data_IF_623741952570
#
_entry.id   IF_623741952570
#
_cell.length_a   1.000
_cell.length_b   1.000
_cell.length_c   1.000
_cell.angle_alpha   90.00
_cell.angle_beta   90.00
_cell.angle_gamma   90.00
#
_symmetry.space_group_name_H-M   'P 1'
#
loop_
_entity.id
_entity.type
_entity.pdbx_description
1 polymer ?
#
# COMPACT_ATOMS: atom_id res chain seq x y z
N UNK A 1 38.34 63.74 -20.53
CA UNK A 1 39.22 63.45 -19.20
C UNK A 1 38.17 62.25 -18.47
N UNK A 2 38.75 61.21 -17.76
CA UNK A 2 38.74 60.45 -16.51
C UNK A 2 37.42 59.36 -17.26
N UNK A 3 37.25 58.61 -17.64
CA UNK A 3 37.75 56.93 -16.92
C UNK A 3 36.99 56.60 -15.53
N UNK A 4 36.33 55.80 -15.89
CA UNK A 4 35.63 55.21 -14.66
C UNK A 4 35.18 53.53 -14.51
N UNK A 5 36.52 52.86 -14.58
CA UNK A 5 37.09 51.53 -14.60
C UNK A 5 35.47 50.62 -13.71
N UNK A 6 34.31 50.02 -14.44
CA UNK A 6 33.46 49.05 -13.89
C UNK A 6 34.11 47.65 -14.28
N UNK A 7 34.41 47.30 -12.70
CA UNK A 7 35.12 45.54 -13.13
C UNK A 7 33.79 44.77 -12.44
N UNK A 8 33.21 43.97 -13.70
CA UNK A 8 32.29 42.64 -14.04
C UNK A 8 32.56 42.31 -13.11
N UNK A 9 32.24 41.27 -11.58
CA UNK A 9 32.36 40.37 -11.07
C UNK A 9 31.51 39.33 -12.50
N UNK A 10 32.47 38.09 -12.52
CA UNK A 10 31.86 37.31 -13.31
C UNK A 10 31.63 36.50 -12.03
N UNK A 11 30.04 35.55 -12.22
CA UNK A 11 29.95 34.71 -11.21
C UNK A 11 29.65 33.49 -12.34
N UNK A 12 30.87 32.83 -11.91
CA UNK A 12 31.26 31.37 -13.01
C UNK A 12 30.32 30.51 -12.54
N UNK A 13 28.93 30.14 -13.05
CA UNK A 13 27.85 29.48 -12.94
C UNK A 13 28.75 28.28 -13.14
N UNK A 14 29.37 27.03 -11.84
CA UNK A 14 29.63 25.59 -11.90
C UNK A 14 28.80 24.91 -12.78
N UNK A 15 28.15 25.03 -14.25
CA UNK A 15 27.67 23.70 -15.26
C UNK A 15 27.53 22.35 -14.45
N UNK A 16 26.63 21.55 -13.64
CA UNK A 16 26.68 20.23 -13.17
C UNK A 16 27.21 19.61 -14.38
N UNK A 17 28.52 18.56 -14.19
CA UNK A 17 29.12 17.47 -15.24
C UNK A 17 28.02 16.45 -15.28
N UNK A 18 27.45 16.46 -16.33
CA UNK A 18 26.27 15.44 -16.70
C UNK A 18 26.89 14.26 -16.58
N UNK A 19 26.16 13.53 -15.07
CA UNK A 19 26.56 11.77 -14.66
C UNK A 19 26.32 10.85 -15.48
N UNK A 20 27.32 10.52 -16.65
CA UNK A 20 27.08 9.42 -17.29
C UNK A 20 26.05 8.42 -16.70
N UNK A 21 25.30 7.43 -17.47
CA UNK A 21 24.78 6.53 -16.83
C UNK A 21 25.46 5.54 -15.96
N UNK A 22 24.98 5.82 -14.74
CA UNK A 22 25.88 5.30 -13.79
C UNK A 22 25.49 3.23 -14.10
N UNK A 23 26.59 2.88 -14.12
CA UNK A 23 26.57 1.23 -13.75
C UNK A 23 25.84 0.61 -12.91
N UNK A 24 24.62 0.24 -12.92
CA UNK A 24 23.81 -0.72 -12.21
C UNK A 24 24.81 -1.11 -10.83
N UNK A 25 24.14 -0.35 -9.40
CA UNK A 25 25.28 -1.49 -8.71
C UNK A 25 25.16 -3.06 -8.35
N UNK A 26 26.15 -3.40 -8.35
CA UNK A 26 26.43 -5.21 -8.13
C UNK A 26 25.83 -5.24 -6.88
N UNK A 27 25.05 -6.24 -6.38
CA UNK A 27 24.56 -6.94 -5.59
C UNK A 27 24.53 -8.36 -5.20
N UNK A 28 24.44 -8.60 -4.04
CA UNK A 28 24.60 -10.15 -3.51
C UNK A 28 23.26 -9.97 -2.61
N UNK A 29 22.26 -10.72 -3.13
CA UNK A 29 20.91 -11.06 -1.81
C UNK A 29 21.22 -12.25 -1.28
N UNK A 30 20.76 -12.17 0.44
CA UNK A 30 20.91 -13.02 1.34
C UNK A 30 19.80 -13.26 1.65
N UNK A 31 18.85 -14.26 1.67
CA UNK A 31 17.52 -14.75 2.25
C UNK A 31 17.98 -15.81 4.07
N UNK A 32 17.81 -15.08 5.21
CA UNK A 32 18.22 -16.23 6.11
C UNK A 32 16.48 -16.64 6.33
N UNK A 33 17.21 -17.95 6.34
CA UNK A 33 15.72 -18.72 6.95
C UNK A 33 15.83 -19.56 8.22
N UNK A 34 15.14 -19.27 9.43
CA UNK A 34 15.09 -19.53 10.83
C UNK A 34 14.84 -21.17 10.55
N UNK A 35 15.23 -22.59 11.07
CA UNK A 35 14.56 -23.65 11.26
C UNK A 35 14.25 -23.83 12.50
N UNK A 36 12.90 -23.90 12.03
CA UNK A 36 12.25 -24.23 13.67
C UNK A 36 12.61 -25.84 13.96
N UNK A 37 12.65 -25.53 15.47
CA UNK A 37 13.16 -27.07 15.91
C UNK A 37 11.25 -28.39 15.05
N UNK A 38 12.08 -29.74 15.12
CA UNK A 38 11.12 -29.97 14.18
C UNK A 38 10.03 -30.33 14.97
N UNK A 39 8.53 -30.11 14.52
CA UNK A 39 7.58 -30.41 15.30
C UNK A 39 6.40 -28.92 15.30
N UNK A 40 6.88 -27.86 14.85
CA UNK A 40 6.07 -26.14 14.30
C UNK A 40 6.12 -26.45 12.85
N UNK A 41 5.04 -27.41 12.51
CA UNK A 41 4.29 -26.87 10.73
C UNK A 41 3.31 -26.51 10.83
N UNK A 42 3.34 -25.23 11.29
CA UNK A 42 2.27 -23.81 10.76
C UNK A 42 1.75 -24.14 9.86
N UNK A 43 0.80 -24.26 9.63
CA UNK A 43 -0.05 -24.31 8.22
C UNK A 43 0.12 -22.85 7.40
N UNK A 44 1.34 -21.51 7.60
CA UNK A 44 1.64 -20.63 6.97
C UNK A 44 3.07 -20.46 6.90
N UNK A 45 3.66 -21.71 6.51
CA UNK A 45 5.03 -21.50 6.12
C UNK A 45 5.19 -21.03 5.11
N UNK A 46 5.99 -20.10 5.14
CA UNK A 46 6.13 -20.04 3.18
C UNK A 46 7.40 -20.50 2.65
N UNK A 47 7.37 -20.69 1.35
CA UNK A 47 8.11 -21.20 0.50
C UNK A 47 9.73 -21.28 0.56
N UNK A 48 10.43 -21.22 0.68
CA UNK A 48 11.84 -20.52 0.69
C UNK A 48 12.76 -19.98 -0.78
N UNK A 49 12.08 -20.96 -1.83
CA UNK A 49 12.30 -20.36 -3.28
C UNK A 49 11.57 -18.73 -3.55
N UNK A 50 10.29 -19.08 -3.29
CA UNK A 50 9.33 -18.06 -3.09
C UNK A 50 9.89 -16.83 -2.64
N UNK A 51 10.22 -17.07 -1.45
CA UNK A 51 10.88 -16.02 -0.02
C UNK A 51 12.66 -15.72 -1.28
N UNK A 52 13.23 -16.33 -2.03
CA UNK A 52 14.05 -15.95 -2.63
C UNK A 52 13.88 -15.22 -4.11
N UNK A 53 12.73 -15.24 -4.29
CA UNK A 53 12.15 -14.84 -5.74
C UNK A 53 11.71 -13.18 -5.49
N UNK A 54 10.71 -13.27 -4.37
CA UNK A 54 10.52 -12.10 -3.49
C UNK A 54 11.46 -10.76 -3.64
N UNK A 55 12.80 -11.43 -2.47
CA UNK A 55 13.74 -10.39 -2.16
C UNK A 55 14.41 -9.78 -3.57
N UNK A 56 14.67 -11.04 -4.20
CA UNK A 56 15.38 -10.71 -5.87
C UNK A 56 14.81 -9.76 -6.10
N UNK A 57 13.27 -9.71 -6.33
CA UNK A 57 12.29 -8.80 -6.90
C UNK A 57 12.47 -7.67 -6.81
N UNK A 58 12.32 -7.14 -5.09
CA UNK A 58 12.46 -6.06 -4.40
C UNK A 58 14.33 -5.05 -4.61
N UNK A 59 15.17 -6.38 -4.91
CA UNK A 59 16.57 -5.63 -5.39
C UNK A 59 16.38 -4.97 -6.92
N UNK A 60 16.17 -5.65 -7.84
CA UNK A 60 15.58 -5.73 -9.14
C UNK A 60 14.31 -4.06 -9.13
N UNK A 61 13.83 -3.91 -8.39
CA UNK A 61 13.05 -2.72 -8.42
C UNK A 61 13.72 -1.20 -7.90
N UNK A 62 15.02 -1.22 -7.40
CA UNK A 62 15.42 -0.31 -7.64
C UNK A 62 16.83 -0.73 -8.35
N UNK A 63 16.72 -1.31 -9.37
CA UNK A 63 18.06 -1.14 -10.59
C UNK A 63 19.10 -1.93 -10.09
N UNK A 64 19.38 -2.59 -9.31
CA UNK A 64 20.21 -3.25 -8.78
C UNK A 64 21.02 -4.76 -9.92
N UNK A 65 21.90 -4.61 -10.27
CA UNK A 65 22.61 -6.01 -10.55
C UNK A 65 22.72 -6.61 -9.75
N UNK A 66 21.99 -8.39 -9.81
CA UNK A 66 21.85 -9.15 -9.03
C UNK A 66 23.35 -10.33 -9.04
N UNK A 67 24.06 -10.12 -8.81
CA UNK A 67 25.44 -10.97 -9.05
C UNK A 67 24.94 -12.59 -9.23
N UNK A 68 24.61 -12.61 -7.56
CA UNK A 68 24.41 -13.51 -6.74
C UNK A 68 23.10 -13.27 -5.39
N UNK A 69 22.41 -14.81 -5.58
CA UNK A 69 21.53 -14.76 -4.74
C UNK A 69 21.66 -15.87 -3.85
N UNK A 70 20.97 -15.81 -2.55
CA UNK A 70 20.98 -17.28 -1.86
C UNK A 70 20.23 -17.62 -0.74
N UNK A 71 19.65 -18.61 -0.08
CA UNK A 71 18.79 -18.86 1.06
C UNK A 71 20.30 -19.54 2.01
N UNK A 72 20.22 -19.06 3.13
CA UNK A 72 20.84 -19.47 4.67
C UNK A 72 19.98 -19.99 5.83
N UNK A 73 20.42 -20.95 5.78
CA UNK A 73 19.65 -21.88 6.80
C UNK A 73 20.42 -21.74 8.28
N UNK A 74 19.33 -20.81 9.34
CA UNK A 74 20.08 -20.56 10.85
C UNK A 74 19.44 -21.01 11.56
N UNK A 75 20.16 -22.00 12.30
CA UNK A 75 19.43 -22.42 13.22
C UNK A 75 19.29 -22.15 14.73
N UNK A 76 19.71 -20.67 14.97
CA UNK A 76 19.55 -19.83 16.08
C UNK A 76 20.24 -18.43 15.15
N UNK A 77 19.28 -17.60 15.87
CA UNK A 77 19.86 -16.18 15.36
C UNK A 77 21.06 -15.69 16.10
N UNK A 78 21.96 -15.25 16.33
CA UNK A 78 23.78 -15.07 16.51
C UNK A 78 22.82 -13.06 16.84
N UNK A 79 22.99 -12.52 17.78
CA UNK A 79 23.35 -10.97 18.65
C UNK A 79 24.10 -10.24 17.64
N UNK A 80 25.25 -10.86 16.91
CA UNK A 80 26.41 -10.32 16.44
C UNK A 80 25.78 -10.52 14.90
N UNK A 81 25.63 -11.10 14.56
CA UNK A 81 25.71 -10.95 12.96
C UNK A 81 24.24 -11.86 12.67
N UNK A 82 23.02 -12.12 13.10
CA UNK A 82 22.30 -12.77 12.43
C UNK A 82 22.84 -14.20 12.76
N UNK A 83 23.50 -14.72 11.41
CA UNK A 83 24.03 -15.89 11.38
C UNK A 83 25.10 -16.57 11.83
N UNK A 84 25.41 -17.48 12.02
CA UNK A 84 26.87 -18.22 12.34
C UNK A 84 28.18 -17.73 11.55
N UNK A 85 29.00 -17.96 12.27
CA UNK A 85 30.55 -17.53 11.24
C UNK A 85 31.32 -17.99 9.75
N UNK A 86 30.59 -19.47 10.85
CA UNK A 86 31.08 -20.11 9.19
C UNK A 86 30.25 -19.99 7.71
N UNK A 87 29.08 -19.46 7.94
CA UNK A 87 28.20 -19.20 6.85
C UNK A 87 28.38 -17.23 7.00
N UNK A 88 29.07 -17.05 7.66
CA UNK A 88 29.12 -15.45 7.47
C UNK A 88 30.43 -15.13 6.69
N UNK A 89 31.51 -16.38 6.57
CA UNK A 89 32.83 -16.67 5.74
C UNK A 89 32.73 -16.90 4.55
N UNK A 90 31.93 -18.17 4.27
CA UNK A 90 31.24 -18.51 2.99
C UNK A 90 30.83 -17.50 2.45
N UNK A 91 29.88 -16.62 2.92
CA UNK A 91 29.01 -15.29 1.95
C UNK A 91 30.12 -14.73 1.86
N UNK A 92 31.05 -13.77 2.82
CA UNK A 92 32.45 -13.19 2.29
C UNK A 92 33.01 -13.38 1.27
N UNK A 93 32.98 -14.91 1.05
CA UNK A 93 34.34 -15.59 -0.02
C UNK A 93 33.30 -15.61 -1.75
N UNK A 94 31.80 -15.56 -1.59
CA UNK A 94 30.76 -15.28 -2.51
C UNK A 94 30.86 -13.73 -2.83
N UNK A 95 31.10 -13.32 -1.95
CA UNK A 95 30.81 -11.36 -2.16
C UNK A 95 32.40 -11.30 -2.79
N UNK A 96 33.71 -11.56 -2.36
CA UNK A 96 34.99 -11.52 -3.75
C UNK A 96 34.81 -11.79 -4.61
N UNK A 97 34.48 -13.41 -4.98
CA UNK A 97 34.64 -13.86 -6.24
C UNK A 97 33.38 -12.91 -7.16
N UNK A 98 32.30 -12.40 -6.82
CA UNK A 98 31.82 -11.66 -7.40
C UNK A 98 31.67 -9.86 -7.72
N UNK A 99 32.77 -9.77 -6.88
CA UNK A 99 33.14 -8.43 -6.58
C UNK A 99 31.66 -7.35 -6.57
N UNK A 100 31.00 -7.55 -5.27
CA UNK A 100 30.03 -7.12 -5.09
C UNK A 100 30.12 -6.01 -3.78
N UNK A 101 29.61 -4.75 -4.48
CA UNK A 101 29.91 -3.61 -3.22
C UNK A 101 28.56 -3.45 -2.24
N UNK A 102 27.66 -4.56 -2.20
CA UNK A 102 26.36 -3.89 -1.86
C UNK A 102 25.73 -5.04 -1.52
N UNK A 103 25.61 -5.83 -0.04
CA UNK A 103 24.62 -6.94 0.49
C UNK A 103 23.01 -6.72 0.90
N UNK A 104 22.52 -7.31 0.40
CA UNK A 104 20.60 -7.10 0.48
C UNK A 104 20.26 -8.25 1.86
N UNK A 105 19.96 -8.20 2.63
CA UNK A 105 19.02 -9.20 3.38
C UNK A 105 18.24 -9.15 3.71
N UNK A 106 17.27 -10.00 3.37
CA UNK A 106 16.03 -9.96 3.76
C UNK A 106 15.69 -10.44 4.86
N UNK A 107 15.99 -9.60 5.62
CA UNK A 107 15.66 -10.20 7.29
C UNK A 107 15.99 -8.28 7.81
N UNK A 108 14.96 -8.29 8.77
CA UNK A 108 15.59 -6.87 10.01
C UNK A 108 16.31 -7.08 10.22
N UNK A 109 18.14 -6.34 10.38
CA UNK A 109 18.80 -6.26 11.24
C UNK A 109 18.78 -5.29 12.20
N UNK A 110 19.82 -5.64 13.12
CA UNK A 110 19.67 -4.47 14.42
C UNK A 110 20.93 -3.59 13.58
N UNK A 111 21.30 -2.85 14.05
CA UNK A 111 22.51 -2.25 14.01
C UNK A 111 23.89 -2.58 14.18
N UNK A 112 23.81 -3.17 15.22
CA UNK A 112 24.95 -3.65 15.54
C UNK A 112 25.27 -5.30 14.31
N UNK A 113 24.20 -6.05 14.19
CA UNK A 113 24.50 -6.92 13.00
C UNK A 113 24.80 -6.57 11.65
N UNK A 114 24.08 -5.23 11.83
CA UNK A 114 24.77 -4.49 10.28
C UNK A 114 25.88 -4.05 10.25
N UNK A 115 26.55 -3.28 10.77
CA UNK A 115 27.79 -2.78 11.33
C UNK A 115 29.25 -3.79 11.38
N UNK A 116 28.53 -5.10 11.95
CA UNK A 116 29.27 -6.19 12.07
C UNK A 116 29.34 -6.66 10.51
N UNK A 117 28.38 -6.93 10.09
CA UNK A 117 28.36 -7.79 8.49
C UNK A 117 28.87 -6.87 7.83
N UNK A 118 29.19 -5.75 7.94
CA UNK A 118 29.80 -4.58 6.40
C UNK A 118 30.75 -4.89 6.71
N UNK A 119 31.79 -4.91 8.13
CA UNK A 119 33.03 -5.21 8.47
C UNK A 119 33.34 -6.46 7.67
N UNK A 120 32.84 -7.52 7.97
CA UNK A 120 33.42 -8.97 8.00
C UNK A 120 33.61 -9.39 6.12
N UNK A 121 32.16 -8.30 5.15
CA UNK A 121 31.84 -8.49 4.34
C UNK A 121 32.49 -7.44 3.10
N UNK A 122 33.07 -6.17 3.90
CA UNK A 122 33.47 -5.21 3.43
C UNK A 122 33.20 -4.76 2.20
N UNK A 123 31.69 -4.96 2.38
CA UNK A 123 30.46 -4.28 1.41
C UNK A 123 29.53 -3.61 2.41
N UNK A 124 28.89 -2.72 1.62
CA UNK A 124 27.63 -2.10 2.10
C UNK A 124 26.28 -3.27 2.57
N UNK A 125 25.73 -3.33 3.68
CA UNK A 125 24.89 -4.17 4.01
C UNK A 125 23.13 -3.33 4.09
N UNK A 126 22.14 -3.41 3.41
CA UNK A 126 21.06 -3.02 3.73
C UNK A 126 19.77 -4.11 3.70
N UNK A 127 19.57 -3.74 5.13
CA UNK A 127 18.52 -4.76 5.64
C UNK A 127 16.98 -4.86 4.80
N UNK A 128 16.02 -5.85 4.74
CA UNK A 128 14.27 -5.84 4.20
C UNK A 128 14.23 -4.47 4.51
N UNK A 129 14.00 -3.89 5.82
CA UNK A 129 13.70 -2.64 6.02
C UNK A 129 13.56 -1.43 5.20
N UNK A 130 15.17 -1.61 5.17
CA UNK A 130 16.34 0.20 4.37
C UNK A 130 15.78 -0.25 2.81
N UNK A 131 16.13 -1.42 2.36
CA UNK A 131 15.36 -1.69 0.76
C UNK A 131 13.96 -1.32 0.83
N UNK A 132 12.89 -1.47 1.31
CA UNK A 132 11.66 -1.24 1.10
C UNK A 132 11.85 0.37 1.58
N UNK A 133 12.29 0.91 1.96
CA UNK A 133 12.58 2.50 2.12
C UNK A 133 12.95 2.86 0.98
N UNK A 134 13.90 2.45 0.28
CA UNK A 134 14.89 3.18 -1.27
C UNK A 134 13.83 2.57 -2.11
N UNK A 135 13.04 1.70 -2.02
CA UNK A 135 11.98 1.32 -3.05
C UNK A 135 11.33 2.57 -3.30
N UNK A 136 10.69 2.86 -2.41
CA UNK A 136 9.58 3.69 -1.90
C UNK A 136 10.19 5.26 -2.11
N UNK A 137 11.74 5.59 -2.02
CA UNK A 137 12.23 6.92 -1.97
C UNK A 137 12.06 7.05 -3.70
N UNK A 138 11.86 6.23 -4.37
CA UNK A 138 12.16 6.30 -6.19
C UNK A 138 10.60 6.30 -6.61
N UNK A 139 9.73 5.76 -5.86
CA UNK A 139 8.32 5.40 -5.87
C UNK A 139 7.58 6.61 -5.86
N UNK A 140 7.98 7.55 -5.08
CA UNK A 140 7.13 8.66 -4.61
C UNK A 140 7.03 9.75 -5.48
N UNK A 141 6.07 10.12 -5.79
CA UNK A 141 5.86 11.39 -7.17
C UNK A 141 5.24 12.21 -6.29
N UNK A 142 3.95 12.24 -5.69
CA UNK A 142 3.44 13.40 -5.17
C UNK A 142 4.68 14.04 -3.92
N UNK A 143 4.35 14.86 -3.31
CA UNK A 143 4.56 15.80 -2.41
C UNK A 143 4.46 14.77 -1.47
N UNK A 144 3.30 14.53 -0.57
CA UNK A 144 2.84 13.54 0.40
C UNK A 144 3.49 12.68 0.53
N UNK A 145 3.94 11.86 -0.46
CA UNK A 145 4.43 10.79 -0.42
C UNK A 145 6.05 10.57 -0.16
N UNK A 146 6.62 11.82 -0.92
CA UNK A 146 8.19 12.03 -0.43
C UNK A 146 8.33 12.37 0.40
N UNK A 147 7.08 13.17 1.54
CA UNK A 147 7.58 13.83 2.79
C UNK A 147 7.45 12.59 3.85
N UNK A 148 6.64 11.63 3.47
CA UNK A 148 6.26 10.34 3.93
C UNK A 148 7.34 9.57 4.23
N UNK A 149 7.93 9.06 3.33
CA UNK A 149 9.10 8.53 2.80
C UNK A 149 10.34 9.26 3.63
N UNK A 150 10.31 10.47 3.53
CA UNK A 150 11.65 10.80 4.30
C UNK A 150 11.44 10.99 5.68
N UNK A 151 10.08 10.95 6.23
CA UNK A 151 9.93 10.91 7.46
C UNK A 151 10.35 9.33 7.82
N UNK A 152 9.97 8.61 7.32
CA UNK A 152 9.90 6.69 7.77
C UNK A 152 11.94 6.63 7.69
N UNK A 153 12.36 7.02 6.39
CA UNK A 153 13.83 7.31 6.46
C UNK A 153 14.59 7.67 7.69
N UNK A 154 13.83 8.90 8.27
CA UNK A 154 14.74 9.58 8.63
C UNK A 154 14.14 8.85 10.56
N UNK A 155 13.74 8.26 10.52
CA UNK A 155 12.87 7.37 11.65
C UNK A 155 13.82 6.60 11.81
N UNK A 156 13.85 5.88 10.54
CA UNK A 156 14.88 4.26 10.61
C UNK A 156 16.25 4.64 11.13
N UNK A 157 16.41 6.16 10.30
CA UNK A 157 18.19 6.25 10.34
C UNK A 157 18.53 6.57 12.22
N UNK A 158 17.25 7.32 12.63
CA UNK A 158 17.43 7.90 14.25
C UNK A 158 17.33 6.85 15.04
N UNK A 159 16.69 5.43 14.49
CA UNK A 159 16.81 4.45 15.27
C UNK A 159 18.06 3.81 15.74
N UNK A 160 18.42 3.79 14.89
CA UNK A 160 20.40 2.78 14.36
C UNK A 160 21.09 3.81 14.76
N UNK A 161 21.20 5.50 14.89
CA UNK A 161 21.90 6.15 15.72
C UNK A 161 21.50 5.90 17.40
N UNK A 162 20.89 5.77 17.97
CA UNK A 162 20.72 5.78 19.43
C UNK A 162 21.65 4.32 19.62
N UNK A 163 21.16 3.34 18.97
CA UNK A 163 21.93 1.71 19.30
C UNK A 163 22.96 2.02 19.25
N UNK A 164 23.99 2.46 18.29
CA UNK A 164 25.77 2.62 17.97
C UNK A 164 26.38 3.02 19.21
N UNK A 165 25.50 4.07 19.77
CA UNK A 165 25.93 4.72 21.13
C UNK A 165 25.87 4.29 22.53
N UNK A 166 24.48 3.73 22.89
CA UNK A 166 24.54 2.89 23.95
C UNK A 166 25.61 1.57 23.86
N UNK A 167 26.18 0.79 22.57
CA UNK A 167 27.78 -0.09 22.88
C UNK A 167 28.83 0.65 23.22
N UNK A 168 28.94 1.61 22.76
CA UNK A 168 30.19 3.08 23.36
C UNK A 168 30.47 2.99 24.55
N UNK A 169 29.42 3.66 25.11
CA UNK A 169 29.06 3.64 26.28
C UNK A 169 29.48 2.41 27.86
N UNK A 170 29.11 1.17 27.05
CA UNK A 170 29.32 0.02 27.64
C UNK A 170 31.05 -0.32 27.90
N UNK A 171 32.00 0.27 27.03
CA UNK A 171 33.07 -0.06 26.49
C UNK A 171 33.50 1.27 27.46
N UNK A 172 33.27 2.33 27.89
CA UNK A 172 34.08 3.05 28.40
C UNK A 172 33.72 3.01 29.75
N UNK A 173 34.12 1.60 30.84
CA UNK A 173 34.04 1.83 31.66
C UNK A 173 34.94 2.81 32.47
N UNK A 174 34.04 3.73 33.07
CA UNK A 174 34.30 4.80 34.65
C UNK A 174 35.26 5.58 34.13
N UNK A 175 34.60 6.61 34.66
CA UNK A 175 35.17 7.77 35.14
C UNK A 175 34.38 9.23 34.01
N UNK A 176 33.35 9.36 34.80
CA UNK A 176 32.75 10.62 33.91
C UNK A 176 32.88 11.97 33.66
N UNK A 177 32.44 12.58 33.28
CA UNK A 177 32.66 14.09 33.15
C UNK A 177 33.88 14.60 32.04
N UNK A 178 34.04 14.06 30.84
CA UNK A 178 34.34 14.79 29.97
C UNK A 178 33.61 14.06 28.75
N UNK A 179 32.84 14.92 27.89
CA UNK A 179 32.13 14.42 26.44
C UNK A 179 33.13 14.97 25.69
N UNK A 180 33.35 13.40 25.00
CA UNK A 180 34.97 14.13 23.96
C UNK A 180 33.57 14.78 22.57
N UNK A 181 34.26 15.45 21.64
CA UNK A 181 34.27 16.00 20.77
C UNK A 181 33.51 15.08 19.79
N UNK A 182 33.17 13.27 19.76
CA UNK A 182 32.52 12.85 19.21
C UNK A 182 30.67 12.29 19.58
N UNK A 183 31.02 12.99 21.06
CA UNK A 183 29.83 12.91 21.89
C UNK A 183 29.02 14.22 21.47
N UNK A 184 29.31 15.21 21.37
CA UNK A 184 28.41 16.24 20.54
C UNK A 184 28.15 16.15 19.11
N UNK A 185 28.66 15.77 18.29
CA UNK A 185 28.39 15.49 17.13
C UNK A 185 26.97 14.37 16.74
N UNK A 186 27.31 12.98 17.27
CA UNK A 186 26.34 12.76 17.87
C UNK A 186 24.97 12.77 18.09
N UNK A 187 24.81 13.63 19.08
CA UNK A 187 23.77 14.34 19.86
C UNK A 187 23.54 15.64 18.68
N UNK A 188 24.65 16.30 18.05
CA UNK A 188 23.95 17.39 17.47
C UNK A 188 23.28 16.63 15.84
N UNK A 189 23.70 15.83 15.58
CA UNK A 189 22.86 15.12 14.01
C UNK A 189 21.47 14.14 14.62
N UNK A 190 21.27 14.05 15.77
CA UNK A 190 20.02 13.40 16.46
C UNK A 190 19.48 14.31 16.75
N UNK A 191 19.56 15.70 17.11
CA UNK A 191 18.60 16.82 17.33
C UNK A 191 18.53 17.16 15.86
N UNK A 192 19.18 17.11 14.98
CA UNK A 192 19.02 17.45 13.64
C UNK A 192 18.09 16.92 12.95
N UNK A 193 18.04 15.69 13.12
CA UNK A 193 16.96 14.41 12.43
C UNK A 193 15.59 14.64 13.24
N UNK A 194 15.73 14.85 14.54
CA UNK A 194 14.68 15.07 15.46
C UNK A 194 13.33 16.62 14.72
N UNK A 195 14.14 17.66 14.46
CA UNK A 195 13.82 18.56 14.21
C UNK A 195 13.38 18.60 13.37
N UNK A 196 14.05 18.03 11.85
CA UNK A 196 13.61 17.45 10.70
C UNK A 196 12.17 16.99 10.79
N UNK A 197 12.39 15.89 11.67
CA UNK A 197 11.03 14.59 11.41
C UNK A 197 9.42 15.91 11.80
N UNK A 198 9.92 16.51 13.24
CA UNK A 198 9.21 17.65 13.70
C UNK A 198 8.31 18.67 12.23
N UNK A 199 9.38 19.13 11.41
CA UNK A 199 9.36 20.10 10.65
C UNK A 199 8.06 19.22 9.39
N UNK A 200 8.82 17.73 9.08
CA UNK A 200 7.92 17.25 8.34
C UNK A 200 6.63 16.75 8.53
N UNK A 201 6.17 16.11 10.29
CA UNK A 201 4.97 16.23 10.71
C UNK A 201 4.11 17.06 10.37
N UNK A 202 4.66 18.15 10.80
CA UNK A 202 3.52 19.72 10.83
C UNK A 202 3.10 19.79 9.23
N UNK A 203 4.22 19.89 8.39
CA UNK A 203 4.05 20.37 6.11
C UNK A 203 2.75 19.03 6.51
N UNK A 204 2.88 17.23 6.76
CA UNK A 204 1.79 16.15 6.72
C UNK A 204 0.72 16.74 6.51
N UNK A 205 0.69 16.96 8.49
CA UNK A 205 -0.91 17.52 9.03
C UNK A 205 -1.72 18.88 8.35
N UNK A 206 -0.46 20.02 7.75
CA UNK A 206 -0.92 20.57 6.83
C UNK A 206 -1.67 20.04 5.38
N UNK A 207 -1.16 19.29 4.92
CA UNK A 207 -1.38 18.43 3.80
C UNK A 207 -2.69 18.16 4.11
N UNK A 208 -2.54 17.00 5.23
CA UNK A 208 -4.38 16.69 5.46
C UNK A 208 -5.37 17.43 5.88
N UNK A 209 -4.98 18.15 6.37
CA UNK A 209 -6.08 19.38 6.33
C UNK A 209 -6.04 20.16 5.16
N UNK A 210 -5.73 20.12 4.46
CA UNK A 210 -5.76 20.58 2.85
C UNK A 210 -6.68 19.72 2.15
N UNK A 211 -6.36 17.97 2.01
CA UNK A 211 -7.17 17.20 1.48
C UNK A 211 -8.38 16.66 2.13
N UNK A 212 -8.85 16.97 3.52
CA UNK A 212 -10.53 17.15 4.15
C UNK A 212 -11.11 18.18 3.70
N UNK A 213 -10.27 19.53 3.53
CA UNK A 213 -11.63 20.24 2.92
C UNK A 213 -12.05 19.98 1.71
N UNK A 214 -10.36 19.61 0.59
CA UNK A 214 -11.28 19.50 -0.57
C UNK A 214 -12.24 18.11 -0.74
N UNK A 215 -11.96 17.02 0.41
CA UNK A 215 -12.91 16.06 0.63
C UNK A 215 -14.63 16.61 0.46
N UNK A 216 -14.31 17.22 1.84
CA UNK A 216 -15.91 18.09 1.61
C UNK A 216 -16.17 19.01 0.51
N UNK A 217 -15.65 19.52 -0.50
CA UNK A 217 -16.22 19.62 -1.73
C UNK A 217 -16.42 18.48 -2.61
N UNK A 218 -16.14 17.29 -2.51
CA UNK A 218 -16.63 16.63 -3.58
C UNK A 218 -17.76 15.57 -3.28
N UNK A 219 -17.55 15.55 -1.71
CA UNK A 219 -18.83 14.70 -1.11
C UNK A 219 -19.81 15.88 -1.53
N UNK A 220 -20.18 16.33 -2.22
CA UNK A 220 -21.33 16.74 -2.74
C UNK A 220 -21.93 15.94 -3.81
N UNK A 221 -20.95 15.05 -4.32
CA UNK A 221 -21.56 13.73 -5.24
C UNK A 221 -20.85 12.83 -4.48
N UNK A 222 -22.39 12.06 -3.58
CA UNK A 222 -21.89 10.88 -3.36
C UNK A 222 -21.55 9.95 -3.81
N UNK A 223 -20.35 9.70 -5.07
CA UNK A 223 -20.18 8.33 -5.23
C UNK A 223 -19.73 7.00 -4.32
N UNK A 224 -20.17 6.03 -4.32
CA UNK A 224 -19.63 5.11 -3.31
C UNK A 224 -17.85 4.85 -4.36
N UNK A 225 -17.11 4.26 -2.98
CA UNK A 225 -15.92 4.17 -3.15
C UNK A 225 -15.29 3.11 -3.08
N UNK A 226 -14.75 2.80 -3.88
CA UNK A 226 -14.12 1.56 -3.85
C UNK A 226 -12.56 1.32 -4.03
N UNK A 227 -11.79 0.66 -2.83
CA UNK A 227 -10.17 0.25 -3.01
C UNK A 227 -10.07 -0.99 -3.21
N UNK A 228 -8.67 -0.64 -4.21
CA UNK A 228 -8.29 -2.23 -4.59
C UNK A 228 -6.89 -2.21 -3.07
N UNK A 229 -6.75 -3.53 -2.52
CA UNK A 229 -6.03 -4.62 -1.92
C UNK A 229 -5.48 -5.68 -2.06
N UNK A 230 -4.29 -5.95 -1.94
CA UNK A 230 -3.93 -7.51 -2.07
C UNK A 230 -2.26 -6.74 -1.59
N UNK A 231 -1.57 -8.05 -2.24
CA UNK A 231 0.17 -8.13 -2.16
C UNK A 231 0.57 -7.58 -2.95
N UNK A 232 2.18 -7.21 -3.25
CA UNK A 232 2.73 -6.70 -4.62
C UNK A 232 2.69 -7.58 -5.61
N UNK A 233 2.06 -7.04 -6.63
CA UNK A 233 2.37 -8.06 -7.62
C UNK A 233 0.97 -8.96 -7.97
N UNK A 234 0.08 -9.04 -7.09
CA UNK A 234 -0.91 -9.66 -7.60
C UNK A 234 -1.65 -9.00 -8.35
N UNK A 235 -1.65 -7.82 -9.13
CA UNK A 235 -2.39 -7.50 -10.20
C UNK A 235 -3.31 -6.16 -10.19
N UNK A 236 -3.11 -5.67 -9.04
CA UNK A 236 -4.25 -4.68 -8.61
C UNK A 236 -4.12 -3.49 -9.29
N UNK A 237 -3.08 -2.56 -10.07
CA UNK A 237 -2.74 -1.75 -11.09
C UNK A 237 -3.13 -2.11 -12.55
N UNK A 238 -3.24 -3.51 -12.89
CA UNK A 238 -3.74 -4.01 -13.97
C UNK A 238 -4.76 -4.29 -13.97
N UNK A 239 -5.49 -4.59 -13.00
CA UNK A 239 -6.97 -4.92 -12.62
C UNK A 239 -8.14 -3.07 -12.72
N UNK A 240 -7.04 -2.45 -12.13
CA UNK A 240 -7.68 -1.28 -12.12
C UNK A 240 -7.45 -0.26 -13.60
N UNK A 241 -6.38 -0.60 -13.99
CA UNK A 241 -6.34 0.14 -15.77
C UNK A 241 -7.74 -0.27 -16.73
N UNK A 242 -7.94 -2.32 -16.33
CA UNK A 242 -9.05 -2.84 -17.18
C UNK A 242 -10.59 -2.56 -16.71
N UNK A 243 -10.70 -2.13 -15.09
CA UNK A 243 -11.71 -1.16 -15.12
C UNK A 243 -11.91 0.21 -15.44
N UNK A 244 -10.85 1.07 -15.15
CA UNK A 244 -11.00 2.70 -15.91
C UNK A 244 -10.81 2.71 -17.21
N UNK A 245 -10.20 2.17 -18.01
CA UNK A 245 -9.94 2.20 -19.07
C UNK A 245 -8.38 3.21 -19.27
N UNK A 246 -7.63 3.71 -18.49
CA UNK A 246 -6.77 3.79 -17.87
C UNK A 246 -5.64 3.56 -18.35
N UNK A 247 -4.90 4.17 -18.75
CA UNK A 247 -3.45 3.97 -19.12
C UNK A 247 -1.94 4.03 -17.76
N UNK A 248 -2.34 3.55 -16.75
CA UNK A 248 -1.77 3.72 -15.60
C UNK A 248 -0.39 2.63 -15.78
N UNK A 249 1.16 3.26 -15.35
CA UNK A 249 1.77 2.04 -15.89
C UNK A 249 1.94 0.92 -14.90
N UNK A 250 1.02 -0.15 -15.53
CA UNK A 250 1.48 -1.74 -14.72
C UNK A 250 2.75 -2.11 -15.13
N UNK A 251 3.58 -2.22 -14.12
CA UNK A 251 4.81 -2.71 -14.48
C UNK A 251 4.56 -4.08 -13.59
N UNK A 252 5.99 -5.20 -14.17
CA UNK A 252 5.92 -6.61 -13.11
C UNK A 252 7.02 -6.14 -12.53
N UNK A 253 6.61 -5.22 -11.24
CA UNK A 253 7.51 -4.74 -10.87
C UNK A 253 6.71 -4.25 -9.63
N UNK A 254 7.80 -5.11 -8.06
CA UNK A 254 7.21 -4.90 -6.79
C UNK A 254 7.21 -3.43 -6.53
N UNK A 255 5.63 -2.88 -6.11
CA UNK A 255 5.71 -1.32 -5.70
C UNK A 255 5.49 -0.51 -6.59
N UNK A 256 5.06 -1.00 -7.55
CA UNK A 256 4.75 -0.37 -8.52
C UNK A 256 3.66 0.95 -8.69
N UNK A 257 3.20 1.04 -7.58
CA UNK A 257 1.91 2.11 -7.34
C UNK A 257 2.52 2.10 -5.73
N UNK A 258 2.93 3.63 -5.10
CA UNK A 258 2.84 4.67 -3.74
C UNK A 258 2.01 5.09 -3.77
N UNK A 259 1.49 6.09 -4.89
CA UNK A 259 0.78 7.12 -4.14
C UNK A 259 -0.62 6.70 -4.78
N UNK A 260 -1.46 7.00 -4.34
CA UNK A 260 -3.19 6.64 -4.70
C UNK A 260 -3.63 6.96 -5.96
N UNK A 261 -3.61 6.50 -6.42
CA UNK A 261 -4.59 6.69 -8.11
C UNK A 261 -6.50 6.62 -7.96
N UNK A 262 -7.01 7.80 -7.77
CA UNK A 262 -8.63 7.56 -7.64
C UNK A 262 -8.71 7.91 -9.60
N UNK A 263 -10.20 6.96 -9.79
CA UNK A 263 -10.55 7.43 -10.90
C UNK A 263 -12.57 6.90 -10.93
N UNK A 264 -12.92 7.51 -11.53
CA UNK A 264 -14.50 7.39 -11.51
C UNK A 264 -14.65 5.69 -12.94
N UNK A 265 -15.52 5.53 -12.12
CA UNK A 265 -15.90 4.08 -13.58
C UNK A 265 -17.28 3.66 -13.30
N UNK A 266 -18.06 3.89 -14.80
CA UNK A 266 -19.86 3.31 -14.67
C UNK A 266 -19.48 2.09 -14.87
N UNK A 267 -20.49 1.43 -13.68
CA UNK A 267 -20.79 0.27 -13.56
C UNK A 267 -22.09 -0.25 -14.94
N UNK A 268 -22.35 -1.56 -14.59
CA UNK A 268 -23.29 -2.03 -15.69
C UNK A 268 -24.74 -1.35 -15.88
N UNK A 269 -25.24 -1.08 -15.08
CA UNK A 269 -26.93 -0.72 -15.03
C UNK A 269 -26.41 0.92 -14.68
N UNK A 270 -25.75 1.74 -15.14
CA UNK A 270 -25.38 3.30 -15.14
C UNK A 270 -24.96 3.54 -13.76
N UNK A 271 -24.45 3.12 -12.72
CA UNK A 271 -24.14 3.57 -11.18
C UNK A 271 -23.20 4.03 -11.30
N UNK A 272 -22.46 5.20 -10.93
CA UNK A 272 -20.98 5.76 -10.86
C UNK A 272 -20.16 5.56 -9.36
N UNK A 273 -19.54 4.88 -9.56
CA UNK A 273 -18.20 4.65 -8.24
C UNK A 273 -16.61 5.32 -8.61
N UNK A 274 -16.24 5.22 -7.33
CA UNK A 274 -14.93 5.81 -7.75
C UNK A 274 -13.96 4.62 -7.39
N UNK A 275 -13.27 4.16 -8.02
CA UNK A 275 -12.13 2.87 -7.71
C UNK A 275 -10.75 3.81 -7.65
N UNK A 276 -10.43 3.09 -6.47
CA UNK A 276 -8.76 3.83 -6.01
C UNK A 276 -7.62 2.77 -6.40
N UNK A 277 -6.71 2.29 -6.70
CA UNK A 277 -5.56 1.86 -6.86
C UNK A 277 -4.64 2.24 -5.61
N UNK A 278 -4.11 1.14 -4.69
CA UNK A 278 -3.41 1.76 -3.39
C UNK A 278 -2.35 0.87 -3.75
N UNK A 279 -1.50 1.30 -2.67
CA UNK A 279 -0.05 0.15 -2.54
C UNK A 279 -0.08 -1.08 -2.40
N UNK A 280 0.75 -1.63 -2.41
CA UNK A 280 0.93 -3.29 -2.30
C UNK A 280 1.26 -3.66 -1.09
N UNK A 281 0.75 -4.64 -0.77
CA UNK A 281 1.40 -4.99 0.75
C UNK A 281 2.07 -6.63 0.72
N UNK A 282 3.29 -6.25 1.44
CA UNK A 282 4.32 -7.02 1.61
C UNK A 282 4.64 -7.60 2.92
N UNK A 283 5.00 -8.77 2.94
CA UNK A 283 5.21 -10.03 4.35
C UNK A 283 6.30 -8.60 5.04
N UNK A 284 6.15 -8.94 6.22
CA UNK A 284 6.84 -8.03 7.23
C UNK A 284 7.12 -6.83 7.01
N UNK A 285 6.17 -6.62 7.15
CA UNK A 285 6.20 -4.28 6.81
C UNK A 285 6.08 -4.00 8.27
N UNK A 286 7.27 -2.96 8.27
CA UNK A 286 7.66 -2.74 9.53
C UNK A 286 6.41 -1.50 10.21
N UNK A 287 6.24 -2.07 11.47
CA UNK A 287 5.19 -1.14 11.59
C UNK A 287 5.15 0.34 12.04
N UNK A 288 6.74 1.16 11.66
CA UNK A 288 6.25 2.79 11.40
C UNK A 288 6.76 2.86 10.03
N UNK A 289 6.57 1.73 9.13
CA UNK A 289 6.26 1.88 7.64
C UNK A 289 4.72 2.27 7.60
N UNK A 290 3.84 1.38 8.20
CA UNK A 290 2.60 1.19 8.04
C UNK A 290 1.98 2.53 8.71
N UNK A 291 2.57 3.06 9.91
CA UNK A 291 2.51 4.33 10.27
C UNK A 291 2.66 5.97 9.69
N UNK A 292 3.35 5.51 8.45
CA UNK A 292 4.15 6.64 7.61
C UNK A 292 3.05 6.59 6.62
N UNK A 293 2.71 5.68 6.00
CA UNK A 293 1.66 5.19 5.00
C UNK A 293 0.12 5.52 5.29
N UNK A 294 -0.28 5.75 6.53
CA UNK A 294 -1.41 5.33 6.65
C UNK A 294 -2.27 6.90 6.56
N UNK A 295 -1.58 7.79 5.60
CA UNK A 295 -2.60 8.87 4.63
C UNK A 295 -2.72 8.43 3.13
N UNK A 296 -1.66 7.12 2.68
CA UNK A 296 -1.78 6.17 1.56
C UNK A 296 -3.43 5.58 1.79
N UNK A 297 -3.21 5.03 3.20
CA UNK A 297 -3.75 3.88 3.69
C UNK A 297 -5.68 4.91 3.83
N UNK A 298 -5.58 5.65 3.73
CA UNK A 298 -6.96 6.45 4.03
C UNK A 298 -7.88 6.36 3.35
N UNK A 299 -7.42 6.17 1.88
CA UNK A 299 -8.52 5.56 1.05
C UNK A 299 -9.24 4.36 0.91
N UNK A 300 -8.21 2.98 1.91
CA UNK A 300 -8.89 2.42 2.37
C UNK A 300 -9.79 2.13 3.55
N UNK A 301 -9.22 2.76 4.42
CA UNK A 301 -10.03 2.88 5.55
C UNK A 301 -11.53 3.54 5.20
N UNK A 302 -11.39 4.43 4.52
CA UNK A 302 -12.62 5.27 3.94
C UNK A 302 -14.01 4.55 2.91
N UNK A 303 -13.26 3.14 2.44
CA UNK A 303 -13.54 2.75 1.24
C UNK A 303 -14.91 2.37 1.68
N UNK A 304 -16.01 2.51 0.94
CA UNK A 304 -17.19 1.92 0.89
C UNK A 304 -17.15 -0.19 0.90
N UNK A 305 -16.45 0.26 -0.67
CA UNK A 305 -15.80 -1.20 -0.33
C UNK A 305 -14.85 -1.31 -0.63
N UNK A 306 -13.93 -2.77 -0.18
CA UNK A 306 -12.74 -3.01 -0.45
C UNK A 306 -12.47 -4.60 -1.42
N UNK A 307 -11.67 -4.26 -2.54
CA UNK A 307 -11.42 -5.51 -3.49
C UNK A 307 -9.98 -6.37 -2.45
N UNK A 308 -10.22 -7.39 -2.44
CA UNK A 308 -8.87 -8.12 -2.00
C UNK A 308 -8.16 -8.98 -3.37
N UNK A 309 -7.47 -8.53 -3.73
CA UNK A 309 -7.25 -8.81 -5.26
C UNK A 309 -5.95 -9.90 -4.67
N UNK A 310 -6.04 -11.18 -4.94
CA UNK A 310 -4.78 -12.26 -4.63
C UNK A 310 -4.55 -12.55 -6.40
N UNK A 311 -3.12 -13.51 -6.07
CA UNK A 311 -2.36 -14.00 -7.21
C UNK A 311 -2.91 -15.36 -6.88
N UNK A 312 -4.02 -15.94 -7.38
CA UNK A 312 -3.96 -17.62 -7.19
C UNK A 312 -2.93 -18.20 -7.68
N UNK A 313 -2.30 -18.17 -8.73
CA UNK A 313 -0.78 -18.86 -8.95
C UNK A 313 -0.08 -18.62 -8.50
N UNK A 314 0.02 -18.25 -7.67
CA UNK A 314 1.25 -17.90 -6.42
C UNK A 314 1.00 -18.92 -5.48
N UNK A 315 2.45 -19.85 -5.14
CA UNK A 315 2.52 -20.94 -4.16
C UNK A 315 1.74 -20.37 -2.38
N UNK A 316 2.07 -19.39 -2.74
CA UNK A 316 2.35 -18.72 -1.02
C UNK A 316 1.03 -17.89 -1.20
N UNK A 317 -0.13 -18.25 -2.32
CA UNK A 317 -1.19 -16.96 -2.10
C UNK A 317 -1.70 -16.95 -0.70
N UNK A 318 -2.21 -17.89 -0.08
CA UNK A 318 -2.62 -18.37 1.21
C UNK A 318 -2.22 -17.51 2.15
N UNK A 319 -0.69 -17.43 2.80
CA UNK A 319 0.34 -17.04 3.25
C UNK A 319 -0.16 -15.14 3.11
N UNK A 320 0.09 -14.61 1.72
CA UNK A 320 -0.24 -13.45 1.26
C UNK A 320 -1.34 -12.95 1.82
N UNK A 321 -2.75 -13.77 1.54
CA UNK A 321 -3.79 -13.67 1.72
C UNK A 321 -3.71 -13.03 3.47
N UNK A 322 -3.39 -13.82 4.02
CA UNK A 322 -3.28 -13.48 5.85
C UNK A 322 -2.76 -12.43 5.86
N UNK A 323 -1.14 -12.11 5.72
CA UNK A 323 -0.50 -10.94 5.51
C UNK A 323 -1.56 -9.78 5.39
N UNK A 324 -2.10 -9.79 3.98
CA UNK A 324 -2.93 -8.19 3.86
C UNK A 324 -3.98 -8.40 4.87
N UNK A 325 -4.57 -9.28 5.29
CA UNK A 325 -5.70 -9.27 6.38
C UNK A 325 -4.98 -8.88 7.84
N UNK A 326 -4.11 -9.45 7.84
CA UNK A 326 -3.03 -8.65 9.00
C UNK A 326 -3.15 -7.21 9.79
N UNK A 327 -2.58 -6.63 8.11
CA UNK A 327 -2.82 -5.25 7.91
C UNK A 327 -3.83 -4.39 8.10
N UNK A 328 -4.74 -4.94 7.40
CA UNK A 328 -6.38 -4.57 7.49
C UNK A 328 -6.60 -4.47 9.08
N UNK A 329 -6.52 -5.22 9.84
CA UNK A 329 -6.82 -5.49 11.35
C UNK A 329 -6.04 -4.46 11.62
N UNK A 330 -4.75 -4.44 11.70
CA UNK A 330 -3.97 -3.22 12.47
C UNK A 330 -4.57 -2.05 11.84
N UNK A 331 -5.05 -1.06 10.59
CA UNK A 331 -5.52 -0.45 9.95
C UNK A 331 -6.98 -0.01 11.04
N UNK A 332 -7.46 -0.84 11.61
CA UNK A 332 -8.99 -1.05 12.75
C UNK A 332 -10.07 -1.31 11.52
N UNK A 333 -9.72 -2.11 10.56
CA UNK A 333 -10.92 -2.81 9.78
C UNK A 333 -11.45 -3.60 10.29
N UNK A 334 -10.60 -4.67 11.02
CA UNK A 334 -11.14 -6.24 11.74
C UNK A 334 -10.61 -7.26 11.28
N UNK A 335 -10.78 -8.73 11.82
CA UNK A 335 -10.22 -9.60 11.06
C UNK A 335 -10.80 -9.75 9.78
N UNK A 336 -11.88 -9.64 9.33
CA UNK A 336 -13.15 -10.01 8.33
C UNK A 336 -13.71 -8.59 8.15
N UNK A 337 -13.64 -7.68 7.40
CA UNK A 337 -14.49 -6.68 7.33
C UNK A 337 -16.19 -7.32 6.39
N UNK A 338 -16.74 -6.80 6.68
CA UNK A 338 -18.08 -7.31 5.79
C UNK A 338 -18.50 -6.34 4.65
N UNK A 339 -17.18 -5.53 4.47
CA UNK A 339 -17.59 -4.72 3.02
C UNK A 339 -16.18 -4.87 2.36
N UNK A 340 -15.44 -6.32 2.01
CA UNK A 340 -14.79 -6.86 1.41
C UNK A 340 -15.03 -7.99 0.66
N UNK A 341 -14.91 -7.79 -0.75
CA UNK A 341 -15.11 -8.73 -1.70
C UNK A 341 -13.38 -9.56 -2.21
N UNK A 342 -13.27 -10.84 -2.04
CA UNK A 342 -11.90 -11.54 -2.36
C UNK A 342 -11.96 -11.78 -4.01
N UNK A 343 -10.69 -10.92 -4.51
CA UNK A 343 -10.98 -10.99 -5.82
C UNK A 343 -9.80 -11.84 -6.77
N UNK A 344 -10.01 -13.21 -7.10
CA UNK A 344 -9.04 -14.03 -7.39
C UNK A 344 -8.43 -13.50 -8.78
N UNK A 345 -7.12 -13.04 -8.92
CA UNK A 345 -6.24 -12.64 -10.08
C UNK A 345 -5.37 -13.56 -10.69
N UNK A 346 -5.13 -13.12 -11.69
CA UNK A 346 -4.20 -14.68 -13.00
C UNK A 346 -4.57 -15.50 -12.88
N UNK A 347 -5.85 -15.70 -13.42
CA UNK A 347 -6.46 -16.99 -13.63
C UNK A 347 -6.11 -17.74 -15.00
N UNK A 348 -5.41 -16.74 -15.64
CA UNK A 348 -4.92 -17.23 -16.99
C UNK A 348 -3.49 -18.16 -17.09
N UNK A 349 -2.74 -17.68 -15.45
CA UNK A 349 -1.60 -18.44 -15.19
C UNK A 349 -1.96 -20.02 -14.59
N UNK A 350 -3.43 -20.71 -14.35
CA UNK A 350 -3.54 -21.48 -14.12
C UNK A 350 -3.35 -22.69 -15.19
N UNK A 351 -2.83 -23.87 -14.75
CA UNK A 351 -3.14 -25.03 -15.60
C UNK A 351 -4.68 -25.29 -15.73
N UNK A 352 -4.79 -25.94 -17.24
CA UNK A 352 -6.40 -25.92 -17.50
C UNK A 352 -7.63 -26.89 -16.36
N UNK A 353 -6.96 -27.63 -15.83
CA UNK A 353 -7.32 -28.80 -15.08
C UNK A 353 -7.50 -27.91 -13.57
N UNK A 354 -6.53 -27.23 -12.96
CA UNK A 354 -6.89 -26.32 -12.06
C UNK A 354 -7.77 -25.89 -11.82
N UNK A 355 -7.87 -24.76 -12.77
CA UNK A 355 -9.16 -23.66 -12.98
C UNK A 355 -10.23 -24.56 -13.38
N UNK A 356 -10.56 -25.04 -13.93
CA UNK A 356 -11.97 -26.43 -14.10
C UNK A 356 -12.41 -26.36 -12.70
N UNK A 357 -11.43 -26.94 -12.09
CA UNK A 357 -11.77 -27.43 -10.39
C UNK A 357 -12.12 -26.39 -9.50
N UNK A 358 -10.94 -24.94 -9.74
CA UNK A 358 -11.09 -23.63 -8.88
C UNK A 358 -12.85 -23.60 -9.14
N UNK A 359 -13.48 -23.28 -10.25
CA UNK A 359 -14.12 -22.65 -10.90
C UNK A 359 -15.55 -23.38 -10.82
N UNK A 360 -15.49 -24.57 -10.22
CA UNK A 360 -16.48 -25.24 -10.05
C UNK A 360 -16.51 -25.90 -8.31
N UNK A 361 -15.81 -25.22 -7.65
CA UNK A 361 -15.73 -24.97 -5.93
C UNK A 361 -16.30 -23.78 -6.07
N UNK A 362 -16.00 -22.74 -6.51
CA UNK A 362 -16.67 -21.12 -6.21
C UNK A 362 -18.20 -21.14 -6.75
N UNK A 363 -18.30 -21.71 -7.95
CA UNK A 363 -19.85 -22.05 -8.42
C UNK A 363 -20.63 -22.64 -7.36
N UNK A 364 -19.97 -23.84 -6.78
CA UNK A 364 -20.84 -24.50 -5.82
C UNK A 364 -21.25 -23.66 -4.40
N UNK A 365 -20.11 -22.95 -3.85
CA UNK A 365 -20.23 -22.22 -3.33
C UNK A 365 -21.47 -20.98 -2.82
N UNK A 366 -21.44 -20.25 -4.48
CA UNK A 366 -22.15 -19.35 -4.91
C UNK A 366 -23.72 -19.74 -4.56
N UNK A 367 -23.41 -21.35 -5.63
CA UNK A 367 -24.93 -21.51 -5.60
C UNK A 367 -25.77 -22.23 -3.82
N UNK A 368 -24.80 -22.13 -2.91
CA UNK A 368 -25.38 -23.32 -1.73
C UNK A 368 -25.58 -21.50 -0.75
N UNK A 369 -24.81 -20.40 -0.83
CA UNK A 369 -24.81 -19.38 -0.04
C UNK A 369 -25.49 -18.18 -0.58
N UNK A 370 -25.64 -18.01 -1.97
CA UNK A 370 -25.76 -16.97 -2.62
C UNK A 370 -24.64 -16.37 -3.56
N UNK A 371 -24.84 -15.71 -4.54
CA UNK A 371 -24.47 -14.90 -5.79
C UNK A 371 -23.60 -14.55 -5.58
N UNK A 372 -23.26 -14.04 -4.51
CA UNK A 372 -22.15 -12.79 -3.51
C UNK A 372 -21.25 -13.40 -2.36
N UNK A 373 -21.87 -15.26 -2.17
CA UNK A 373 -20.76 -15.81 -1.31
C UNK A 373 -19.44 -16.00 -2.23
N UNK A 374 -18.24 -16.07 -1.36
CA UNK A 374 -17.17 -16.60 -1.99
C UNK A 374 -16.40 -15.46 -2.93
N UNK A 375 -15.18 -15.97 -3.33
CA UNK A 375 -14.08 -15.35 -4.08
C UNK A 375 -14.82 -14.94 -5.83
N UNK A 376 -14.22 -13.76 -6.35
CA UNK A 376 -14.63 -13.64 -7.62
C UNK A 376 -12.72 -14.25 -8.45
N UNK A 377 -13.48 -15.30 -9.20
CA UNK A 377 -12.06 -15.36 -10.25
C UNK A 377 -12.06 -14.59 -11.40
N UNK A 378 -10.47 -14.12 -11.54
CA UNK A 378 -10.78 -12.83 -13.01
C UNK A 378 -9.43 -13.40 -13.64
N UNK A 379 -9.13 -12.76 -14.97
CA UNK A 379 -7.60 -12.42 -15.26
C UNK A 379 -7.81 -10.61 -15.85
N UNK A 380 -7.40 -10.15 -14.64
CA UNK A 380 -6.88 -8.44 -15.36
C UNK A 380 -6.08 -8.61 -16.43
N UNK A 381 -5.09 -9.89 -16.70
CA UNK A 381 -4.59 -9.22 -18.33
C UNK A 381 -5.69 -9.75 -20.03
N UNK A 382 -6.40 -10.85 -19.36
CA UNK A 382 -7.02 -11.08 -20.57
C UNK A 382 -8.59 -10.55 -20.45
N UNK A 383 -9.27 -10.08 -19.09
CA UNK A 383 -10.17 -9.26 -18.95
C UNK A 383 -11.39 -10.74 -18.62
N UNK A 384 -11.07 -11.79 -18.39
CA UNK A 384 -11.93 -12.52 -18.31
C UNK A 384 -12.05 -12.82 -17.08
N UNK A 385 -13.64 -12.71 -16.68
CA UNK A 385 -14.75 -12.52 -14.93
C UNK A 385 -14.87 -11.21 -14.89
N UNK A 386 -14.28 -10.02 -15.55
CA UNK A 386 -14.07 -8.66 -14.73
C UNK A 386 -15.97 -8.28 -15.63
N UNK A 387 -16.90 -8.70 -15.95
CA UNK A 387 -18.20 -8.62 -15.92
C UNK A 387 -18.80 -9.06 -14.88
N UNK A 388 -18.68 -10.25 -14.40
CA UNK A 388 -19.00 -10.75 -13.58
C UNK A 388 -18.49 -9.93 -11.77
N UNK A 389 -17.19 -9.33 -11.86
CA UNK A 389 -16.82 -9.11 -10.56
C UNK A 389 -17.54 -7.21 -10.61
N UNK A 390 -17.94 -6.32 -12.01
CA UNK A 390 -18.40 -5.68 -12.26
C UNK A 390 -19.93 -5.86 -11.46
N UNK A 391 -20.57 -7.01 -12.05
CA UNK A 391 -21.97 -6.96 -11.03
C UNK A 391 -22.16 -7.72 -9.96
N UNK A 392 -20.70 -8.18 -9.39
CA UNK A 392 -20.95 -8.29 -7.95
C UNK A 392 -20.79 -6.94 -7.43
N UNK A 393 -19.97 -6.70 -8.18
CA UNK A 393 -20.02 -4.93 -7.50
C UNK A 393 -21.02 -4.26 -6.69
N UNK A 394 -21.82 -4.34 -8.20
CA UNK A 394 -23.29 -3.43 -8.43
C UNK A 394 -24.10 -3.87 -7.54
N UNK A 395 -24.05 -5.16 -7.64
CA UNK A 395 -25.16 -6.14 -6.57
C UNK A 395 -24.47 -5.62 -5.18
N UNK A 396 -23.27 -5.73 -4.61
CA UNK A 396 -23.04 -5.16 -3.22
C UNK A 396 -23.43 -4.18 -3.31
N UNK A 397 -23.30 -2.63 -3.93
CA UNK A 397 -24.28 -1.92 -3.43
C UNK A 397 -25.20 -1.86 -3.54
N UNK A 398 -26.22 -2.17 -4.48
CA UNK A 398 -27.70 -2.62 -4.58
C UNK A 398 -28.53 -3.23 -3.15
N UNK A 399 -27.71 -4.20 -2.76
CA UNK A 399 -28.10 -4.65 -1.25
C UNK A 399 -27.80 -3.92 0.18
N UNK A 400 -26.68 -3.03 0.00
CA UNK A 400 -26.00 -2.31 0.63
C UNK A 400 -27.11 -0.56 0.55
N UNK A 401 -28.03 -0.57 -0.29
CA UNK A 401 -29.17 0.88 -0.30
C UNK A 401 -30.44 0.62 -0.46
N UNK A 402 -31.40 1.57 0.02
CA UNK A 402 -32.51 1.33 -0.11
C UNK A 402 -33.21 2.45 -0.76
N UNK A 403 -34.16 1.97 -2.02
CA UNK A 403 -34.84 3.00 -2.89
C UNK A 403 -35.56 3.61 -2.23
N UNK A 404 -36.02 4.90 -2.13
CA UNK A 404 -36.87 5.93 -1.72
C UNK A 404 -37.62 6.68 -2.37
N UNK A 405 -38.71 6.71 -2.20
CA UNK A 405 -39.93 8.02 -3.27
C UNK A 405 -40.06 8.71 -1.80
N UNK A 406 -40.07 9.77 -2.86
CA UNK A 406 -41.08 11.38 -1.45
C UNK A 406 -40.82 12.48 -2.68
N UNK A 407 -41.73 13.57 -1.86
CA UNK A 407 -42.22 14.42 -2.90
C UNK A 407 -41.84 15.12 -1.96
N UNK A 408 -40.77 16.26 -2.46
CA UNK A 408 -40.53 17.51 -1.57
C UNK A 408 -41.06 18.66 -1.54
N UNK A 409 -41.23 19.59 -0.71
CA UNK A 409 -41.83 21.25 -1.43
C UNK A 409 -40.64 21.86 -1.91
N UNK A 410 -41.19 21.83 -3.25
CA UNK A 410 -39.74 23.25 -3.76
C UNK A 410 -39.41 24.00 -3.31
N UNK A 411 -39.83 24.83 -2.41
CA UNK A 411 -39.29 25.54 -1.49
C UNK A 411 -38.32 25.44 -0.14
N UNK A 412 -38.46 23.85 0.23
CA UNK A 412 -37.38 23.37 0.99
C UNK A 412 -36.48 23.23 0.62
N UNK A 413 -35.06 24.23 0.08
CA UNK A 413 -34.05 24.19 -0.39
C UNK A 413 -33.22 23.57 0.15
N UNK A 414 -33.50 23.20 2.10
CA UNK A 414 -32.42 23.00 3.34
C UNK A 414 -32.96 21.72 2.87
N UNK A 415 -33.76 20.69 2.99
CA UNK A 415 -34.25 19.12 2.30
C UNK A 415 -33.65 18.78 1.30
N UNK A 416 -33.93 20.09 0.22
CA UNK A 416 -33.27 19.30 -1.25
C UNK A 416 -31.98 19.09 -1.35
N UNK A 417 -31.32 20.33 -0.29
CA UNK A 417 -29.66 19.99 -0.54
C UNK A 417 -29.40 18.98 0.83
N UNK A 418 -29.66 18.46 1.24
CA UNK A 418 -29.46 17.45 2.41
C UNK A 418 -29.85 16.02 1.41
N UNK A 419 -30.29 15.80 0.86
CA UNK A 419 -30.86 14.89 -0.34
C UNK A 419 -29.69 14.81 -1.50
N UNK A 420 -29.26 15.81 -1.85
CA UNK A 420 -27.98 15.95 -2.60
C UNK A 420 -27.08 15.70 -2.37
N UNK A 421 -27.00 15.82 -0.76
CA UNK A 421 -25.57 15.29 -0.38
C UNK A 421 -24.61 14.39 0.63
N UNK A 422 -26.64 13.46 0.20
CA UNK A 422 -26.71 12.05 1.17
C UNK A 422 -27.16 10.72 0.65
N UNK A 423 -27.73 11.03 -0.58
CA UNK A 423 -28.40 10.04 -1.22
C UNK A 423 -28.30 10.45 -2.90
N UNK A 424 -28.05 9.26 -3.69
CA UNK A 424 -27.90 9.47 -5.07
C UNK A 424 -29.59 9.75 -5.82
N UNK A 425 -29.44 10.27 -6.27
CA UNK A 425 -30.82 11.47 -6.66
C UNK A 425 -30.85 10.17 -8.29
N UNK A 426 -31.88 9.26 -7.88
CA UNK A 426 -32.10 8.41 -9.71
C UNK A 426 -32.83 9.50 -10.45
N UNK A 427 -33.94 10.35 -9.59
CA UNK A 427 -35.02 10.66 -10.99
C UNK A 427 -35.34 11.54 -9.97
N UNK A 428 -35.76 13.01 -10.82
CA UNK A 428 -36.32 14.31 -10.27
C UNK A 428 -37.46 14.64 -11.02
N UNK A 429 -38.71 14.53 -10.67
CA UNK A 429 -40.12 14.79 -11.56
C UNK A 429 -39.96 16.43 -11.64
N UNK A 430 -41.24 16.80 -12.10
CA UNK A 430 -41.81 18.22 -12.65
C UNK A 430 -42.06 18.62 -11.01
N UNK A 431 -42.32 19.66 -10.83
CA UNK A 431 -43.32 20.78 -9.65
C UNK A 431 -44.55 20.65 -9.69
N UNK A 432 -45.46 19.50 -8.82
CA UNK A 432 -46.67 18.93 -9.25
C UNK A 432 -47.30 20.47 -8.94
N UNK A 433 -48.83 20.52 -9.50
CA UNK A 433 -49.53 21.82 -9.01
C UNK A 433 -49.50 21.78 -7.55
N UNK A 434 -49.55 21.38 -6.72
CA UNK A 434 -49.29 21.19 -5.07
C UNK A 434 -47.77 21.87 -4.81
N UNK A 435 -46.91 22.26 -5.74
CA UNK A 435 -45.89 22.46 -5.34
C UNK A 435 -44.80 22.20 -4.49
N UNK A 436 -44.83 20.50 -4.73
CA UNK A 436 -44.38 19.44 -4.51
C UNK A 436 -43.46 18.63 -6.00
N UNK A 437 -42.07 18.71 -5.48
CA UNK A 437 -41.19 17.84 -6.34
C UNK A 437 -40.81 16.27 -6.25
N UNK A 438 -41.41 15.24 -7.09
CA UNK A 438 -41.44 13.77 -6.86
C UNK A 438 -39.62 13.37 -6.86
N UNK A 439 -39.45 12.97 -5.82
CA UNK A 439 -37.83 12.02 -6.54
C UNK A 439 -38.07 10.68 -6.11
N UNK A 440 -37.03 9.83 -6.89
CA UNK A 440 -36.47 8.46 -6.67
C UNK A 440 -35.29 8.97 -5.95
N UNK A 441 -34.74 8.56 -4.75
CA UNK A 441 -33.67 8.88 -3.98
C UNK A 441 -32.79 6.87 -3.82
N UNK A 442 -31.88 6.82 -3.91
CA UNK A 442 -31.19 5.90 -3.50
C UNK A 442 -30.16 6.03 -2.29
N UNK A 443 -30.91 5.87 -1.21
CA UNK A 443 -30.40 5.86 0.16
C UNK A 443 -28.96 4.83 0.94
N UNK A 444 -28.08 5.15 0.62
CA UNK A 444 -27.03 4.30 1.72
C UNK A 444 -27.22 3.91 2.82
N UNK A 445 -27.15 2.78 3.42
CA UNK A 445 -27.40 1.88 4.49
C UNK A 445 -26.52 2.90 5.81
N UNK A 446 -25.84 2.92 5.31
CA UNK A 446 -25.11 3.99 6.37
C UNK A 446 -25.89 5.68 6.52
N UNK A 447 -26.81 6.12 5.49
CA UNK A 447 -27.54 7.23 5.73
C UNK A 447 -28.80 7.09 5.92
N UNK A 448 -29.21 5.98 6.56
CA UNK A 448 -30.93 5.09 5.92
C UNK A 448 -31.14 6.13 7.57
N UNK A 449 -30.85 5.28 8.53
CA UNK A 449 -31.11 5.77 9.97
C UNK A 449 -31.18 7.71 10.15
N UNK A 450 -30.19 8.32 9.39
CA UNK A 450 -30.64 9.54 9.33
C UNK A 450 -31.36 10.22 8.58
N UNK A 451 -32.13 9.56 7.21
CA UNK A 451 -32.81 9.72 6.02
C UNK A 451 -34.31 9.31 6.74
N UNK A 452 -34.31 8.49 7.70
CA UNK A 452 -35.79 7.75 7.99
C UNK A 452 -36.06 9.03 9.49
N UNK A 453 -35.29 9.46 10.11
CA UNK A 453 -35.42 10.47 10.63
C UNK A 453 -36.00 11.91 10.50
N UNK A 454 -35.44 12.37 9.38
CA UNK A 454 -35.80 13.42 8.62
C UNK A 454 -36.84 13.49 7.44
N UNK A 455 -37.30 12.33 6.71
CA UNK A 455 -37.66 12.49 5.75
C UNK A 455 -38.75 11.07 5.60
N UNK A 456 -38.84 10.46 7.00
CA UNK A 456 -39.43 8.79 6.78
C UNK A 456 -41.00 8.96 7.23
N UNK A 457 -41.23 10.08 7.29
CA UNK A 457 -42.72 10.17 7.35
C UNK A 457 -43.70 10.99 5.71
N UNK A 458 -42.48 11.44 5.12
CA UNK A 458 -42.86 11.81 3.07
C UNK A 458 -42.28 10.79 2.51
N UNK A 459 -41.60 9.57 2.63
CA UNK A 459 -40.69 8.39 2.02
C UNK A 459 -42.04 6.96 2.07
N UNK A 460 -42.26 6.94 0.63
CA UNK A 460 -42.46 5.72 0.74
C UNK A 460 -41.63 4.73 0.24
N UNK A 461 -41.56 3.49 0.62
CA UNK A 461 -40.83 2.03 0.17
C UNK A 461 -41.21 1.87 -0.91
N UNK A 462 -40.33 1.63 -1.98
CA UNK A 462 -40.69 0.43 -3.15
C UNK A 462 -40.23 -1.08 -2.36
N UNK A 463 -40.47 -2.17 -2.69
CA UNK A 463 -39.75 -3.46 -2.80
C UNK A 463 -38.99 -3.54 -3.97
N UNK A 464 -38.11 -3.58 -3.66
CA UNK A 464 -36.99 -3.77 -5.02
C UNK A 464 -37.57 -4.59 -6.41
N UNK A 465 -37.70 -3.99 -7.52
CA UNK A 465 -38.62 -4.36 -8.69
C UNK A 465 -37.25 -6.18 -8.87
N UNK A 466 -37.99 -7.00 -9.44
CA UNK A 466 -37.66 -7.83 -9.79
C UNK A 466 -36.94 -7.99 -10.84
N UNK A 467 -35.09 -8.30 -10.59
CA UNK A 467 -34.48 -8.28 -11.75
C UNK A 467 -34.89 -9.45 -13.25
N UNK A 468 -35.97 -8.91 -14.20
CA UNK A 468 -36.10 -9.66 -15.19
C UNK A 468 -35.29 -9.89 -15.97
N UNK A 469 -35.27 -11.35 -16.27
CA UNK A 469 -33.51 -11.96 -16.69
C UNK A 469 -33.56 -11.34 -18.24
#
# INVERSE_FOLDING_TARGET
MQSGDARKHGVSGQQGQGEGPREPTRAFVVVPVIQDRAGDAAPDKRDDEARLSEAVGLALAIDLDIADAGIVKIKSPRPATLMGSGKVEEIAARIRIADVGLVVVDAPLTPIQQRNLEKEWSAKVIDRTGLILEIFGRRAQTNEGRLQVELAHLTYQKSRLVRSWTHLERQRGGFGFLGGPGETQIEADRRLIQERITRIRKELDAVRRHRALHRKGRARVPYPSVALVGYTNAGKSTLFNRLTQAGVVAQDMLFATLDPTVRAVTLPHGRQITLSDTVGFISDLPTDLVAAFRATLEEVIEADLILHVRDISHIDSAAQSADVLLVLNELGLGENPANLIEVWNKLDLLPADERAGMLTRIAHVQSSEGSNAGPIAVSALTGEGIDTLLDAIETWFATESSMRHLELDASDGAALNWIYENCEVMSRGEVSEKGGIPLTVRVPSSRLAGFEKRFGALATGIPPAPITP
#
